data_IF_525386620707
#
_entry.id   IF_525386620707
#
_cell.length_a   1.000
_cell.length_b   1.000
_cell.length_c   1.000
_cell.angle_alpha   90.00
_cell.angle_beta   90.00
_cell.angle_gamma   90.00
#
_symmetry.space_group_name_H-M   'P 1'
#
loop_
_entity.id
_entity.type
_entity.pdbx_description
1 polymer ?
#
# COMPACT_ATOMS: atom_id res chain seq x y z
N UNK A 1 -4.72 -20.40 46.27
CA UNK A 1 -5.23 -19.29 46.21
C UNK A 1 -5.41 -19.46 44.56
N UNK A 2 -6.20 -19.91 43.82
CA UNK A 2 -6.88 -19.48 42.22
C UNK A 2 -6.55 -18.19 41.74
N UNK A 3 -5.48 -18.14 41.38
CA UNK A 3 -5.33 -17.04 40.37
C UNK A 3 -6.39 -17.13 39.65
N UNK A 4 -7.64 -15.79 39.29
CA UNK A 4 -8.73 -16.10 38.37
C UNK A 4 -8.37 -16.15 37.16
N UNK A 5 -8.82 -16.86 36.38
CA UNK A 5 -8.10 -17.84 35.40
C UNK A 5 -8.86 -16.55 34.13
N UNK A 6 -7.66 -15.48 33.68
CA UNK A 6 -7.89 -14.46 32.68
C UNK A 6 -8.07 -15.57 31.29
N UNK A 7 -9.22 -15.33 31.04
CA UNK A 7 -9.68 -16.13 29.93
C UNK A 7 -8.92 -15.35 28.76
N UNK A 8 -8.02 -15.56 27.63
CA UNK A 8 -7.74 -15.24 26.52
C UNK A 8 -8.21 -13.63 26.04
N UNK A 9 -8.09 -12.98 26.50
CA UNK A 9 -9.18 -11.34 25.79
C UNK A 9 -8.16 -11.09 24.13
N UNK A 10 -8.66 -11.75 23.59
CA UNK A 10 -8.82 -11.40 22.08
C UNK A 10 -9.22 -9.87 21.77
N UNK A 11 -9.00 -9.17 21.25
CA UNK A 11 -9.42 -7.88 21.16
C UNK A 11 -10.82 -8.28 20.36
N UNK A 12 -12.17 -7.67 20.47
CA UNK A 12 -13.22 -8.21 19.28
C UNK A 12 -12.82 -7.85 17.79
N UNK A 13 -13.23 -7.85 16.34
CA UNK A 13 -12.49 -7.22 15.71
C UNK A 13 -13.47 -5.85 15.65
N UNK A 14 -12.86 -4.69 15.24
CA UNK A 14 -13.34 -3.52 15.61
C UNK A 14 -14.06 -3.23 14.28
N UNK A 15 -15.47 -2.75 14.80
CA UNK A 15 -15.81 -1.70 13.63
C UNK A 15 -15.40 -0.84 13.05
N UNK A 16 -15.60 -0.85 11.40
CA UNK A 16 -14.91 -0.41 10.53
C UNK A 16 -15.76 1.43 10.08
N UNK A 17 -14.97 2.33 10.18
CA UNK A 17 -15.61 3.55 10.17
C UNK A 17 -15.25 3.72 8.37
N UNK A 18 -16.04 4.52 8.10
CA UNK A 18 -16.35 5.11 6.43
C UNK A 18 -14.83 4.80 5.94
N UNK A 19 -14.34 5.75 6.13
CA UNK A 19 -12.82 5.64 5.47
C UNK A 19 -11.78 4.47 5.73
N UNK A 20 -11.78 3.37 6.61
CA UNK A 20 -11.14 2.43 6.26
C UNK A 20 -12.21 1.52 5.82
N UNK A 21 -13.22 1.03 5.37
CA UNK A 21 -14.16 1.11 4.45
C UNK A 21 -13.96 0.94 3.15
N UNK A 22 -13.67 2.51 2.61
CA UNK A 22 -13.60 3.06 1.83
C UNK A 22 -12.32 2.46 0.65
N UNK A 23 -11.15 2.36 1.80
CA UNK A 23 -9.54 2.01 1.96
C UNK A 23 -9.85 0.32 1.28
N UNK A 24 -10.29 -0.49 2.17
CA UNK A 24 -10.44 -1.87 2.19
C UNK A 24 -11.37 -1.98 0.58
N UNK A 25 -12.38 -0.84 0.30
CA UNK A 25 -12.92 -1.41 -1.29
C UNK A 25 -11.56 -0.98 -2.10
N UNK A 26 -11.15 -0.34 -2.03
CA UNK A 26 -10.06 0.13 -3.44
C UNK A 26 -9.28 -0.67 -3.20
N UNK A 27 -8.59 -1.15 -2.29
CA UNK A 27 -7.65 -2.66 -2.03
C UNK A 27 -8.54 -3.99 -2.82
N UNK A 28 -9.47 -4.11 -2.40
CA UNK A 28 -10.43 -5.41 -3.23
C UNK A 28 -10.66 -4.85 -4.93
N UNK A 29 -10.71 -3.91 -5.36
CA UNK A 29 -10.65 -3.15 -6.84
C UNK A 29 -9.50 -3.62 -7.61
N UNK A 30 -8.39 -2.82 -6.69
CA UNK A 30 -6.77 -2.88 -6.78
C UNK A 30 -6.70 -4.84 -7.26
N UNK A 31 -6.72 -5.58 -6.22
CA UNK A 31 -6.95 -6.92 -6.02
C UNK A 31 -7.33 -7.88 -7.35
N UNK A 32 -8.43 -7.11 -7.46
CA UNK A 32 -9.78 -7.32 -8.79
C UNK A 32 -8.54 -7.34 -10.06
N UNK A 33 -8.20 -6.21 -10.41
CA UNK A 33 -7.09 -6.02 -11.77
C UNK A 33 -5.62 -6.45 -11.42
N UNK A 34 -5.34 -6.73 -10.10
CA UNK A 34 -4.33 -7.50 -10.30
C UNK A 34 -4.43 -9.46 -10.74
N UNK A 35 -5.62 -9.82 -10.51
CA UNK A 35 -5.76 -11.16 -10.47
C UNK A 35 -6.21 -11.55 -11.69
N UNK A 36 -7.07 -10.88 -12.54
CA UNK A 36 -7.12 -10.45 -14.10
C UNK A 36 -5.84 -10.50 -15.15
N UNK A 37 -4.97 -9.18 -13.97
CA UNK A 37 -3.24 -9.33 -14.59
C UNK A 37 -2.94 -11.01 -14.93
N UNK A 38 -2.80 -11.20 -13.67
CA UNK A 38 -2.42 -12.95 -12.97
C UNK A 38 -2.99 -13.87 -14.23
N UNK A 39 -4.11 -13.83 -14.48
CA UNK A 39 -5.02 -14.45 -15.02
C UNK A 39 -4.12 -14.57 -16.89
N UNK A 40 -3.42 -13.71 -16.92
CA UNK A 40 -3.04 -13.51 -18.46
C UNK A 40 -1.70 -13.27 -18.49
N UNK A 41 -0.58 -14.49 -17.74
CA UNK A 41 0.31 -14.77 -17.38
C UNK A 41 0.64 -16.16 -17.74
N UNK A 42 1.89 -16.77 -17.76
CA UNK A 42 2.33 -17.78 -18.12
C UNK A 42 2.08 -18.57 -16.76
N UNK A 43 2.32 -19.97 -16.52
CA UNK A 43 2.07 -20.81 -15.55
C UNK A 43 3.53 -20.35 -14.67
N UNK A 44 4.33 -20.46 -15.42
CA UNK A 44 6.26 -20.56 -15.13
C UNK A 44 6.09 -19.07 -14.54
N UNK A 45 5.67 -18.00 -15.34
CA UNK A 45 6.00 -16.72 -14.75
C UNK A 45 4.71 -16.52 -13.24
N UNK A 46 3.80 -17.03 -13.42
CA UNK A 46 2.91 -17.20 -11.81
C UNK A 46 3.76 -17.69 -11.01
N UNK A 47 4.49 -18.71 -11.40
CA UNK A 47 5.05 -19.35 -10.50
C UNK A 47 6.93 -18.59 -9.52
N UNK A 48 7.17 -18.25 -10.51
CA UNK A 48 8.18 -16.85 -10.25
C UNK A 48 7.83 -15.55 -9.40
N UNK A 49 6.62 -14.99 -10.13
CA UNK A 49 6.14 -14.00 -9.01
C UNK A 49 5.55 -14.55 -7.34
N UNK A 50 5.24 -15.92 -7.34
CA UNK A 50 4.66 -16.48 -6.34
C UNK A 50 6.15 -16.43 -5.30
N UNK A 51 6.89 -17.27 -5.62
CA UNK A 51 8.06 -17.32 -4.66
C UNK A 51 8.95 -16.11 -4.44
N UNK A 52 9.10 -14.96 -5.48
CA UNK A 52 9.89 -14.24 -5.41
C UNK A 52 8.87 -13.02 -3.87
N UNK A 53 7.20 -13.14 -4.70
CA UNK A 53 6.27 -12.43 -3.30
C UNK A 53 6.70 -13.25 -1.60
N UNK A 54 6.59 -14.45 -2.10
CA UNK A 54 7.14 -15.10 -0.37
C UNK A 54 8.28 -14.77 -0.04
N UNK A 55 9.48 -15.05 -0.84
CA UNK A 55 10.45 -14.33 -0.31
C UNK A 55 11.17 -13.06 0.24
N UNK A 56 9.71 -11.98 -0.04
CA UNK A 56 10.01 -10.44 0.26
C UNK A 56 9.15 -10.55 0.99
N UNK A 57 8.42 -11.24 1.13
CA UNK A 57 7.62 -11.25 2.74
C UNK A 57 9.00 -11.76 3.96
N UNK A 58 9.76 -12.99 3.55
CA UNK A 58 10.58 -13.87 4.60
C UNK A 58 11.69 -12.64 4.39
N UNK A 59 12.17 -11.67 3.54
CA UNK A 59 12.99 -10.94 3.76
C UNK A 59 12.65 -9.67 4.68
N UNK A 60 11.75 -9.25 4.41
CA UNK A 60 10.63 -7.77 5.16
C UNK A 60 10.99 -8.55 6.56
N UNK A 61 10.71 -9.62 6.87
CA UNK A 61 9.83 -9.91 8.49
C UNK A 61 11.34 -10.82 9.09
N UNK A 62 12.22 -10.47 8.56
CA UNK A 62 13.70 -10.94 9.24
C UNK A 62 14.19 -9.74 9.89
N UNK A 63 14.79 -9.70 11.08
CA UNK A 63 15.36 -9.02 12.02
C UNK A 63 16.79 -8.40 11.34
N UNK A 64 16.89 -7.36 10.62
CA UNK A 64 18.30 -6.36 10.40
C UNK A 64 17.98 -6.96 8.98
N UNK A 65 17.44 -7.07 8.05
CA UNK A 65 17.92 -7.30 6.45
C UNK A 65 18.33 -8.14 6.62
N UNK A 66 18.59 -9.70 6.84
CA UNK A 66 18.96 -10.88 7.11
C UNK A 66 18.50 -11.90 5.95
N UNK A 67 19.39 -12.14 5.36
CA UNK A 67 18.78 -13.57 4.12
C UNK A 67 17.75 -14.42 4.89
N UNK A 68 16.56 -14.94 4.28
CA UNK A 68 15.38 -15.45 4.45
C UNK A 68 16.05 -16.61 4.79
N UNK A 69 16.08 -17.55 6.12
CA UNK A 69 16.66 -18.91 6.16
C UNK A 69 15.38 -20.09 5.08
N UNK A 70 16.01 -20.86 4.80
CA UNK A 70 15.48 -22.39 4.44
C UNK A 70 14.26 -22.71 4.53
N UNK A 71 14.35 -23.14 6.31
CA UNK A 71 13.35 -23.02 7.04
C UNK A 71 12.07 -21.86 6.91
N UNK A 72 12.44 -20.69 6.84
CA UNK A 72 11.53 -19.62 6.84
C UNK A 72 10.83 -20.08 5.54
N UNK A 73 11.55 -20.00 4.35
CA UNK A 73 10.63 -20.18 3.05
C UNK A 73 9.88 -21.50 2.87
N UNK A 74 9.89 -22.53 3.73
CA UNK A 74 9.60 -23.75 3.64
C UNK A 74 8.06 -23.90 4.51
N UNK A 75 8.17 -23.13 5.79
CA UNK A 75 7.21 -22.93 6.71
C UNK A 75 6.23 -21.78 5.39
N UNK A 76 6.29 -21.07 4.52
CA UNK A 76 5.38 -20.25 3.95
C UNK A 76 5.21 -20.95 2.64
N UNK A 77 5.67 -21.86 1.97
CA UNK A 77 5.42 -22.77 1.45
C UNK A 77 4.58 -23.58 1.93
N UNK A 78 4.58 -24.54 3.17
CA UNK A 78 3.34 -25.05 4.33
C UNK A 78 2.47 -24.57 3.90
N UNK A 79 2.55 -23.31 4.46
CA UNK A 79 1.02 -22.32 5.15
C UNK A 79 0.02 -22.17 3.74
N UNK A 80 1.15 -22.09 1.85
CA UNK A 80 0.52 -22.13 1.13
C UNK A 80 -0.23 -23.23 0.62
N UNK A 81 0.40 -24.38 0.41
CA UNK A 81 -0.14 -25.29 -0.02
C UNK A 81 -1.29 -25.98 1.30
N UNK A 82 -1.09 -25.51 2.68
CA UNK A 82 -2.52 -25.68 3.61
C UNK A 82 -3.71 -24.83 3.12
N UNK A 83 -3.43 -23.84 2.40
CA UNK A 83 -4.50 -22.70 2.10
C UNK A 83 -5.43 -23.78 0.77
N UNK A 84 -4.50 -24.13 0.08
CA UNK A 84 -4.66 -24.17 -1.23
C UNK A 84 -5.32 -25.83 -1.41
N UNK A 85 -5.31 -26.59 0.45
CA UNK A 85 -6.10 -27.34 0.35
C UNK A 85 -7.24 -27.14 1.27
N UNK A 86 -7.66 -25.95 1.27
CA UNK A 86 -8.89 -25.57 2.18
C UNK A 86 -8.75 -25.46 3.57
N UNK A 87 -7.36 -26.02 4.12
CA UNK A 87 -7.05 -26.35 6.03
C UNK A 87 -6.99 -24.74 6.35
N UNK A 88 -7.93 -24.82 7.55
CA UNK A 88 -8.02 -23.79 8.00
C UNK A 88 -6.76 -23.25 9.38
N UNK A 89 -7.07 -22.41 9.94
CA UNK A 89 -6.43 -22.18 11.38
C UNK A 89 -6.89 -23.69 12.51
N UNK A 90 -6.07 -24.21 13.05
CA UNK A 90 -5.44 -25.03 13.81
C UNK A 90 -4.37 -25.06 14.78
N UNK A 91 -5.22 -25.61 15.44
CA UNK A 91 -3.35 -26.13 16.26
C UNK A 91 -2.71 -26.76 16.14
N UNK A 92 -2.55 -27.91 14.94
CA UNK A 92 -1.93 -28.58 14.62
C UNK A 92 -1.25 -27.73 13.20
N UNK A 93 -1.70 -26.93 12.86
CA UNK A 93 -0.85 -26.15 12.19
C UNK A 93 -0.67 -24.86 12.13
N UNK A 94 -0.54 -24.40 13.25
CA UNK A 94 0.33 -24.17 14.14
C UNK A 94 1.68 -24.75 14.45
N UNK A 95 1.81 -25.60 15.06
CA UNK A 95 2.85 -26.51 15.73
C UNK A 95 3.73 -26.95 14.27
N UNK A 96 2.91 -27.28 12.79
CA UNK A 96 3.60 -27.47 11.91
C UNK A 96 4.37 -26.10 11.20
N UNK A 97 3.66 -25.07 11.05
CA UNK A 97 4.51 -23.98 10.72
C UNK A 97 5.65 -23.68 11.82
N UNK A 98 4.98 -23.85 13.45
CA UNK A 98 6.67 -23.85 14.32
C UNK A 98 7.71 -24.68 14.02
N UNK A 99 7.62 -25.97 13.57
CA UNK A 99 8.54 -27.07 13.23
C UNK A 99 8.94 -26.89 11.91
N UNK A 100 8.38 -26.45 10.99
CA UNK A 100 8.77 -25.74 9.90
C UNK A 100 9.85 -24.31 10.12
N UNK A 101 9.54 -23.68 10.83
CA UNK A 101 10.48 -22.01 11.20
C UNK A 101 11.28 -22.99 11.78
N UNK A 102 12.02 -23.49 12.93
CA UNK A 102 12.47 -23.78 13.60
C UNK A 102 13.74 -24.96 12.76
N UNK A 103 13.26 -25.75 11.54
CA UNK A 103 13.82 -26.59 11.24
C UNK A 103 14.11 -28.41 12.00
N UNK A 104 13.30 -28.17 12.95
CA UNK A 104 13.49 -29.56 14.16
C UNK A 104 11.76 -29.62 14.61
N UNK A 105 11.80 -30.30 15.25
CA UNK A 105 10.70 -30.45 15.95
C UNK A 105 10.21 -29.69 16.93
N UNK A 106 9.49 -28.77 16.64
CA UNK A 106 8.59 -27.93 17.79
C UNK A 106 8.46 -28.44 18.96
N UNK A 107 8.43 -27.87 20.23
CA UNK A 107 7.78 -28.38 21.87
C UNK A 107 6.09 -28.42 21.29
N UNK A 108 5.61 -29.88 22.18
CA UNK A 108 4.13 -29.52 22.30
C UNK A 108 3.70 -28.37 22.72
N UNK A 109 2.68 -27.93 23.03
CA UNK A 109 2.44 -26.51 23.72
C UNK A 109 1.86 -27.23 24.77
N UNK A 110 1.88 -26.30 25.95
CA UNK A 110 1.43 -26.55 27.14
C UNK A 110 0.26 -26.62 27.57
N UNK A 111 -0.48 -26.85 28.44
CA UNK A 111 -2.47 -26.98 28.62
C UNK A 111 -2.88 -26.06 28.58
N UNK A 112 -1.74 -24.87 28.87
CA UNK A 112 -2.58 -23.46 28.73
C UNK A 112 -2.20 -22.29 27.35
N UNK A 113 -1.06 -22.99 26.65
CA UNK A 113 -1.10 -22.53 25.40
C UNK A 113 -2.03 -23.27 24.57
N UNK A 114 -2.11 -24.42 24.42
CA UNK A 114 -3.24 -25.25 24.06
C UNK A 114 -4.54 -24.79 23.84
N UNK A 115 -4.60 -24.16 25.40
CA UNK A 115 -6.12 -23.56 25.42
C UNK A 115 -6.07 -22.49 24.63
N UNK A 116 -5.34 -21.17 24.67
CA UNK A 116 -5.17 -20.02 23.67
C UNK A 116 -5.07 -20.53 22.48
N UNK A 117 -4.38 -21.34 21.88
CA UNK A 117 -4.59 -21.40 20.83
C UNK A 117 -5.43 -22.17 20.05
N UNK A 118 -6.25 -22.58 20.87
CA UNK A 118 -7.52 -23.58 20.36
C UNK A 118 -8.67 -22.23 20.46
N UNK A 119 -8.65 -21.09 21.42
CA UNK A 119 -9.72 -20.48 21.59
C UNK A 119 -9.47 -19.28 20.39
N UNK A 120 -7.97 -18.73 20.16
CA UNK A 120 -7.61 -18.28 18.66
C UNK A 120 -8.21 -18.97 17.65
N UNK A 121 -8.00 -20.27 17.25
CA UNK A 121 -8.46 -20.53 16.18
C UNK A 121 -10.25 -20.62 15.45
N UNK A 122 -10.76 -20.95 16.93
CA UNK A 122 -11.78 -20.83 17.19
C UNK A 122 -12.84 -19.18 17.20
N UNK A 123 -12.10 -18.15 17.54
CA UNK A 123 -12.34 -16.64 17.16
C UNK A 123 -12.04 -16.64 15.72
N UNK A 124 -10.86 -16.87 15.22
CA UNK A 124 -10.35 -16.83 13.71
C UNK A 124 -11.62 -17.59 12.84
N UNK A 125 -12.38 -18.48 13.16
CA UNK A 125 -13.12 -19.39 12.39
C UNK A 125 -14.60 -18.60 12.50
N UNK A 126 -15.05 -17.61 13.51
CA UNK A 126 -15.87 -16.90 13.87
C UNK A 126 -16.05 -15.24 13.25
N UNK A 127 -14.86 -14.95 12.71
CA UNK A 127 -14.26 -13.97 11.88
C UNK A 127 -14.46 -14.12 10.45
N UNK A 128 -15.23 -15.04 9.94
CA UNK A 128 -14.81 -15.57 8.34
C UNK A 128 -15.89 -14.60 7.69
N UNK A 129 -16.50 -13.92 8.33
CA UNK A 129 -17.81 -12.50 7.20
C UNK A 129 -16.71 -11.21 7.41
N UNK A 130 -15.51 -11.18 8.26
CA UNK A 130 -14.36 -9.91 7.70
C UNK A 130 -14.03 -10.09 7.03
N UNK A 131 -13.38 -8.90 6.48
CA UNK A 131 -12.40 -8.45 5.30
C UNK A 131 -10.70 -9.33 5.41
N UNK A 132 -10.47 -9.91 4.64
CA UNK A 132 -9.42 -10.83 5.24
C UNK A 132 -8.05 -9.63 5.49
N UNK A 133 -8.09 -8.42 5.36
CA UNK A 133 -7.06 -7.94 5.90
C UNK A 133 -7.25 -7.15 7.68
N UNK A 134 -8.54 -7.43 7.48
CA UNK A 134 -8.82 -6.92 8.99
C UNK A 134 -8.54 -8.11 9.81
N UNK A 135 -9.25 -9.32 9.31
CA UNK A 135 -8.53 -10.99 10.02
C UNK A 135 -6.99 -11.02 10.07
N UNK A 136 -6.54 -10.72 9.01
CA UNK A 136 -5.09 -10.73 9.10
C UNK A 136 -4.29 -9.73 10.55
N UNK A 137 -4.87 -8.52 10.63
CA UNK A 137 -4.56 -7.27 11.33
C UNK A 137 -4.44 -8.34 12.61
N UNK A 138 -5.83 -8.42 12.70
CA UNK A 138 -6.31 -8.67 13.78
C UNK A 138 -5.62 -10.38 14.39
N UNK A 139 -5.56 -11.42 13.48
CA UNK A 139 -4.49 -12.34 13.51
C UNK A 139 -3.25 -12.51 13.96
N UNK A 140 -2.65 -11.35 13.18
CA UNK A 140 -0.90 -10.94 13.72
C UNK A 140 -1.04 -10.36 15.22
N UNK A 141 -2.30 -9.23 15.82
CA UNK A 141 -1.92 -8.65 16.68
C UNK A 141 -2.23 -10.16 17.82
N UNK A 142 -3.13 -11.20 17.75
CA UNK A 142 -3.44 -11.62 18.84
C UNK A 142 -2.46 -13.15 18.58
N UNK A 143 -1.78 -13.52 17.68
CA UNK A 143 -0.62 -14.14 17.76
C UNK A 143 0.18 -13.64 18.32
N UNK A 144 0.94 -12.27 17.96
CA UNK A 144 1.72 -11.49 19.12
C UNK A 144 1.74 -11.69 20.74
N UNK A 145 0.64 -11.80 20.78
CA UNK A 145 0.19 -11.59 22.54
C UNK A 145 0.29 -12.79 22.98
N UNK A 146 0.12 -14.34 22.12
CA UNK A 146 0.04 -15.58 22.23
C UNK A 146 1.49 -16.33 22.02
N UNK A 147 2.23 -15.94 21.44
CA UNK A 147 3.48 -16.45 21.19
C UNK A 147 4.65 -15.52 21.65
N UNK A 148 5.39 -16.14 22.90
CA UNK A 148 6.32 -15.52 23.61
C UNK A 148 7.47 -15.38 23.26
N UNK A 149 8.18 -16.26 22.24
CA UNK A 149 9.37 -16.01 21.50
C UNK A 149 10.09 -15.41 20.51
N UNK A 150 11.65 -14.83 20.11
CA UNK A 150 11.63 -14.11 19.24
C UNK A 150 11.82 -15.20 17.69
N UNK A 151 11.73 -16.38 18.20
CA UNK A 151 11.36 -17.55 17.03
C UNK A 151 10.18 -17.74 16.27
N UNK A 152 9.40 -17.24 17.64
CA UNK A 152 7.85 -17.04 17.27
C UNK A 152 7.46 -16.02 16.42
N UNK A 153 8.32 -14.67 16.19
CA UNK A 153 7.52 -13.88 15.59
C UNK A 153 7.56 -14.27 13.91
N UNK A 154 8.83 -15.10 13.58
CA UNK A 154 8.83 -15.85 12.17
C UNK A 154 7.38 -16.69 11.59
N UNK A 155 6.58 -17.32 12.99
CA UNK A 155 5.88 -17.95 12.80
C UNK A 155 4.55 -17.04 13.31
N UNK A 156 4.36 -16.26 13.92
CA UNK A 156 3.60 -14.95 13.13
C UNK A 156 3.08 -14.42 12.38
N UNK A 157 4.06 -13.74 11.61
CA UNK A 157 4.49 -13.26 10.21
C UNK A 157 4.29 -14.38 9.32
N UNK A 158 4.40 -15.76 9.43
CA UNK A 158 3.80 -16.75 8.19
C UNK A 158 2.25 -16.78 8.53
N UNK A 159 1.69 -17.10 9.89
CA UNK A 159 0.59 -17.10 10.20
C UNK A 159 -0.60 -16.02 9.84
N UNK A 160 -0.03 -14.97 9.41
CA UNK A 160 -0.74 -13.76 9.63
C UNK A 160 -1.18 -13.56 7.89
N UNK A 161 -0.42 -14.27 7.09
CA UNK A 161 -0.43 -14.39 5.93
C UNK A 161 -1.69 -15.77 5.21
N UNK A 162 -2.36 -16.12 6.26
CA UNK A 162 -3.30 -17.46 6.34
C UNK A 162 -4.85 -16.72 5.20
N UNK A 163 -5.59 -15.90 6.11
CA UNK A 163 -6.94 -15.11 5.50
C UNK A 163 -5.88 -14.34 4.04
N UNK A 164 -4.77 -14.05 3.69
CA UNK A 164 -4.53 -13.89 2.45
C UNK A 164 -4.46 -14.11 1.24
N UNK A 165 -3.80 -15.59 2.23
CA UNK A 165 -3.49 -16.48 0.67
C UNK A 165 -4.65 -17.56 0.57
N UNK A 166 -5.67 -17.93 1.47
CA UNK A 166 -6.83 -18.28 1.51
C UNK A 166 -7.90 -17.17 0.62
N UNK A 167 -7.81 -15.93 0.46
CA UNK A 167 -8.62 -15.16 -0.25
C UNK A 167 -7.63 -14.54 -1.91
N UNK A 168 -6.72 -15.12 -2.12
CA UNK A 168 -5.91 -14.51 -3.19
C UNK A 168 -5.35 -13.01 -3.10
N UNK A 169 -4.86 -12.67 -1.92
CA UNK A 169 -4.48 -11.47 -1.84
C UNK A 169 -2.64 -12.14 -2.00
N UNK A 170 -1.73 -10.73 -1.90
CA UNK A 170 -0.31 -10.79 -1.93
C UNK A 170 0.36 -11.08 -1.11
N UNK A 171 1.35 -11.74 -0.44
CA UNK A 171 1.95 -11.92 0.50
C UNK A 171 2.40 -10.36 1.08
N UNK A 172 1.73 -9.82 2.18
CA UNK A 172 2.59 -8.82 3.17
C UNK A 172 3.89 -8.19 2.93
N UNK A 173 4.66 -7.32 2.80
CA UNK A 173 6.02 -7.06 2.68
C UNK A 173 6.33 -5.91 3.65
N UNK A 174 6.44 -5.76 4.83
CA UNK A 174 6.57 -4.90 5.92
C UNK A 174 8.11 -3.92 5.36
N UNK A 175 8.06 -3.43 4.58
CA UNK A 175 9.29 -2.47 3.93
C UNK A 175 9.44 -1.19 5.41
N UNK A 176 10.82 -0.58 4.93
CA UNK A 176 10.89 0.31 5.93
C UNK A 176 10.19 1.44 6.01
N UNK A 177 10.23 2.49 5.16
CA UNK A 177 8.85 3.52 5.06
C UNK A 177 7.41 3.12 6.07
N UNK A 178 7.02 1.71 5.83
CA UNK A 178 6.18 1.02 7.03
C UNK A 178 6.71 1.34 8.65
N UNK A 179 7.73 0.70 8.28
CA UNK A 179 7.83 0.45 10.41
C UNK A 179 7.28 1.08 11.04
N UNK A 180 7.44 2.38 11.34
CA UNK A 180 7.16 3.41 12.28
C UNK A 180 5.67 3.58 12.35
N UNK A 181 4.97 3.62 11.31
CA UNK A 181 3.56 3.54 11.31
C UNK A 181 2.77 2.34 11.58
N UNK A 182 3.61 1.43 11.04
CA UNK A 182 3.40 -0.63 12.16
C UNK A 182 3.35 -0.50 13.06
N UNK A 183 4.36 -0.02 13.66
CA UNK A 183 4.60 0.11 15.64
C UNK A 183 3.96 1.11 16.07
N UNK A 184 3.82 2.43 15.55
CA UNK A 184 2.60 3.29 16.17
C UNK A 184 1.58 2.00 16.24
N UNK A 185 1.00 1.44 15.02
CA UNK A 185 -0.54 0.94 15.08
C UNK A 185 -0.70 -0.45 15.39
N UNK A 186 0.66 -0.93 16.15
CA UNK A 186 0.60 -2.17 16.95
C UNK A 186 0.31 -1.56 18.62
N UNK A 187 0.95 -0.30 19.01
CA UNK A 187 1.09 0.88 20.20
C UNK A 187 -0.60 1.00 20.75
N UNK A 188 -1.20 0.94 19.57
CA UNK A 188 -2.70 1.32 19.43
C UNK A 188 -3.50 0.51 19.32
N UNK A 189 -3.45 -0.97 18.91
CA UNK A 189 -3.89 -2.14 18.80
C UNK A 189 -3.55 -2.75 20.48
N UNK A 190 -2.76 -2.54 21.03
CA UNK A 190 -2.85 -3.00 22.72
C UNK A 190 -3.50 -1.74 23.21
N UNK A 191 -4.00 -0.44 22.94
CA UNK A 191 -4.95 -0.09 23.83
C UNK A 191 -6.34 -0.31 23.36
N UNK A 192 -6.69 -1.04 22.20
CA UNK A 192 -7.95 -1.72 21.75
C UNK A 192 -8.35 -1.46 20.28
N UNK A 193 -7.17 -0.21 19.85
CA UNK A 193 -8.05 0.20 18.58
C UNK A 193 -7.09 -0.54 17.09
N UNK A 194 -7.73 -1.31 16.57
CA UNK A 194 -7.03 -1.81 15.75
C UNK A 194 -6.98 -1.75 14.11
N UNK A 195 -7.89 -0.12 14.30
CA UNK A 195 -8.59 0.27 13.07
C UNK A 195 -6.63 0.78 12.10
N UNK A 196 -5.67 1.23 13.02
CA UNK A 196 -4.62 1.86 12.40
C UNK A 196 -3.73 0.81 11.72
N UNK A 197 -3.73 -0.08 12.33
CA UNK A 197 -3.10 -1.65 12.05
C UNK A 197 -3.60 -2.40 10.29
N UNK A 198 -5.15 -1.99 10.72
CA UNK A 198 -5.94 -2.45 9.42
C UNK A 198 -5.13 -1.72 7.98
N UNK A 199 -5.49 -0.39 8.58
CA UNK A 199 -4.93 0.62 7.38
C UNK A 199 -3.71 0.43 7.09
N UNK A 200 -2.47 0.32 7.57
CA UNK A 200 -1.01 -0.19 7.99
C UNK A 200 -1.19 -1.25 6.64
N UNK A 201 -2.19 -2.86 6.97
CA UNK A 201 -1.77 -3.90 6.13
C UNK A 201 -2.54 -3.86 4.76
N UNK A 202 -3.20 -2.60 4.84
CA UNK A 202 -4.03 -2.33 3.00
C UNK A 202 -3.27 -1.41 2.47
N UNK A 203 -2.14 0.04 3.10
CA UNK A 203 -1.16 0.33 2.17
C UNK A 203 -0.14 -0.65 1.98
N UNK A 204 -0.22 -1.86 2.77
CA UNK A 204 1.39 -2.82 2.03
C UNK A 204 0.88 -3.15 1.30
N UNK A 205 -0.56 -3.92 1.27
CA UNK A 205 -0.83 -4.52 0.39
C UNK A 205 -0.97 -3.78 -0.98
N UNK A 206 -1.32 -2.68 -1.36
CA UNK A 206 -1.40 -1.83 -2.05
C UNK A 206 -0.31 -1.71 -3.04
N UNK A 207 0.78 -1.26 -2.26
CA UNK A 207 2.60 -1.56 -2.42
C UNK A 207 2.96 -2.74 -2.89
N UNK A 208 2.37 -3.57 -2.62
CA UNK A 208 2.60 -4.69 -3.42
C UNK A 208 1.99 -5.40 -4.61
N UNK A 209 0.45 -4.96 -4.75
CA UNK A 209 -0.22 -5.34 -5.85
C UNK A 209 0.20 -4.20 -7.27
N UNK A 210 0.89 -3.21 -6.73
CA UNK A 210 0.89 -2.22 -7.84
C UNK A 210 2.39 -3.02 -8.30
N UNK A 211 3.21 -2.95 -7.48
CA UNK A 211 4.79 -3.40 -8.10
C UNK A 211 4.54 -4.60 -8.77
N UNK A 212 3.67 -5.35 -8.53
CA UNK A 212 3.61 -6.77 -9.05
C UNK A 212 2.82 -6.55 -10.33
N UNK A 213 2.27 -5.51 -10.68
CA UNK A 213 1.54 -4.96 -12.08
C UNK A 213 2.50 -4.50 -13.03
N UNK A 214 3.85 -4.54 -12.26
CA UNK A 214 5.31 -3.75 -13.38
C UNK A 214 5.48 -4.92 -14.27
N UNK A 215 5.16 -6.09 -13.62
CA UNK A 215 5.56 -7.70 -14.64
C UNK A 215 4.84 -7.57 -15.71
N UNK A 216 5.52 -7.26 -17.16
CA UNK A 216 4.39 -7.10 -18.04
C UNK A 216 4.26 -9.22 -18.99
N UNK A 217 3.12 -9.25 -19.20
CA UNK A 217 2.57 -10.60 -19.42
C UNK A 217 3.85 -11.06 -20.83
N UNK A 218 4.10 -12.22 -20.36
CA UNK A 218 5.07 -12.70 -21.25
C UNK A 218 3.71 -13.08 -22.53
N UNK A 219 4.36 -12.58 -24.20
CA UNK A 219 3.49 -12.66 -25.58
C UNK A 219 4.01 -14.02 -25.80
N UNK A 220 3.24 -15.00 -26.13
CA UNK A 220 3.60 -16.01 -27.13
C UNK A 220 4.98 -15.53 -28.18
N UNK A 221 5.77 -16.29 -28.22
CA UNK A 221 7.08 -15.74 -28.90
C UNK A 221 6.25 -15.84 -31.06
N UNK A 222 5.24 -16.45 -31.64
CA UNK A 222 5.29 -16.16 -32.79
C UNK A 222 4.07 -15.23 -33.19
N UNK A 223 4.27 -14.33 -33.41
CA UNK A 223 3.97 -13.26 -34.90
C UNK A 223 3.16 -11.84 -33.82
N UNK A 224 4.06 -10.70 -34.45
CA UNK A 224 3.17 -9.35 -34.20
C UNK A 224 2.36 -8.91 -32.44
N UNK A 225 3.57 -8.21 -31.96
CA UNK A 225 3.40 -7.60 -31.29
C UNK A 225 2.00 -6.19 -31.06
N UNK A 226 0.60 -6.77 -31.46
CA UNK A 226 -0.57 -5.90 -31.24
C UNK A 226 -0.63 -6.30 -29.68
N UNK A 227 -0.89 -5.10 -28.81
CA UNK A 227 -1.70 -5.27 -27.74
C UNK A 227 -3.07 -5.85 -28.18
N UNK A 228 -3.39 -6.30 -27.13
CA UNK A 228 -4.88 -6.97 -27.52
C UNK A 228 -5.89 -6.06 -27.18
N UNK A 229 -6.98 -6.30 -28.02
CA UNK A 229 -8.07 -5.28 -28.17
C UNK A 229 -8.49 -4.52 -26.95
N UNK A 230 -8.34 -5.27 -25.68
CA UNK A 230 -8.43 -5.39 -24.68
C UNK A 230 -7.80 -4.54 -23.88
N UNK A 231 -6.26 -4.71 -24.02
CA UNK A 231 -5.33 -3.89 -23.38
C UNK A 231 -5.35 -2.45 -23.50
N UNK A 232 -5.80 -1.97 -25.16
CA UNK A 232 -5.65 -1.04 -25.71
C UNK A 232 -7.32 -0.48 -25.05
N UNK A 233 -8.32 -0.86 -24.95
CA UNK A 233 -9.51 0.05 -24.24
C UNK A 233 -9.38 -0.03 -23.01
N UNK A 234 -8.64 -0.96 -21.95
CA UNK A 234 -8.52 -0.13 -20.91
C UNK A 234 -7.36 0.72 -20.82
N UNK A 235 -6.37 0.78 -21.09
CA UNK A 235 -5.50 2.03 -21.52
C UNK A 235 -6.23 3.36 -21.83
N UNK A 236 -6.66 3.23 -22.48
CA UNK A 236 -7.51 3.94 -23.08
C UNK A 236 -9.21 4.71 -21.68
N UNK A 237 -9.51 3.95 -21.17
CA UNK A 237 -10.31 3.77 -20.15
C UNK A 237 -9.80 4.73 -19.20
N UNK A 238 -8.82 4.01 -18.48
CA UNK A 238 -7.57 4.90 -17.66
C UNK A 238 -7.34 6.05 -18.37
N UNK A 239 -6.92 6.35 -19.36
CA UNK A 239 -6.67 7.67 -20.07
C UNK A 239 -7.65 8.38 -19.67
N UNK A 240 -9.10 8.39 -19.89
CA UNK A 240 -10.54 8.79 -19.99
C UNK A 240 -10.73 9.49 -18.24
N UNK A 241 -10.41 8.37 -17.71
CA UNK A 241 -10.56 8.63 -15.68
C UNK A 241 -9.79 9.56 -15.41
N UNK A 242 -8.23 9.52 -15.91
CA UNK A 242 -7.14 10.17 -15.68
C UNK A 242 -7.62 11.70 -16.22
N UNK A 243 -8.20 12.21 -17.13
CA UNK A 243 -8.55 12.82 -17.89
C UNK A 243 -9.37 14.12 -16.31
N UNK A 244 -10.11 12.88 -16.44
CA UNK A 244 -11.31 13.50 -15.65
C UNK A 244 -11.24 13.99 -14.11
N UNK A 245 -10.15 13.16 -13.51
CA UNK A 245 -9.64 13.81 -12.42
C UNK A 245 -8.49 15.19 -12.42
N UNK A 246 -8.01 14.40 -13.41
CA UNK A 246 -7.21 15.92 -13.65
C UNK A 246 -7.60 17.47 -13.68
N UNK A 247 -8.52 17.08 -14.72
CA UNK A 247 -9.36 18.67 -14.51
C UNK A 247 -10.18 18.86 -13.36
N UNK A 248 -10.59 18.01 -12.27
CA UNK A 248 -10.82 18.56 -11.38
C UNK A 248 -9.77 18.89 -10.10
N UNK A 249 -8.61 18.42 -10.46
CA UNK A 249 -7.41 18.48 -9.75
C UNK A 249 -7.24 19.95 -9.76
N UNK A 250 -6.85 20.32 -11.10
CA UNK A 250 -6.47 22.02 -11.91
C UNK A 250 -7.74 22.74 -11.11
N UNK A 251 -8.80 22.25 -11.19
CA UNK A 251 -10.06 23.33 -10.24
C UNK A 251 -9.46 23.29 -8.68
N UNK A 252 -9.09 22.37 -7.88
CA UNK A 252 -8.99 22.39 -6.77
C UNK A 252 -7.88 22.66 -5.76
N UNK A 253 -7.05 22.96 -6.75
CA UNK A 253 -5.73 23.55 -6.81
C UNK A 253 -5.59 25.22 -7.25
N UNK A 254 -6.38 25.44 -7.62
CA UNK A 254 -6.82 26.59 -8.23
C UNK A 254 -7.15 27.23 -7.28
N UNK A 255 -8.39 26.74 -6.71
CA UNK A 255 -9.68 27.51 -5.74
C UNK A 255 -8.88 27.15 -4.35
N UNK A 256 -7.57 26.82 -4.21
CA UNK A 256 -6.93 26.93 -2.74
C UNK A 256 -5.58 28.14 -2.90
N UNK A 257 -5.45 29.09 -3.91
CA UNK A 257 -5.03 29.85 -4.58
C UNK A 257 -4.82 31.09 -3.41
N UNK A 258 -6.11 31.85 -3.74
CA UNK A 258 -6.37 33.02 -2.87
C UNK A 258 -5.92 32.50 -1.11
N UNK A 259 -6.46 31.77 -0.84
CA UNK A 259 -6.42 31.58 0.69
C UNK A 259 -5.10 31.14 1.35
N UNK A 260 -4.24 30.75 -0.31
CA UNK A 260 -2.66 30.51 0.20
C UNK A 260 -2.26 31.72 0.56
N UNK A 261 -2.47 33.26 -0.78
CA UNK A 261 -2.27 34.17 -0.50
C UNK A 261 -2.14 34.72 0.64
N UNK A 262 -3.58 34.95 1.24
CA UNK A 262 -4.42 35.38 2.12
C UNK A 262 -3.16 35.10 3.19
N UNK A 263 -3.19 33.79 3.40
CA UNK A 263 -2.16 33.56 5.17
C UNK A 263 -0.76 33.98 5.08
N UNK A 264 -0.16 34.35 3.44
CA UNK A 264 1.15 34.35 3.22
C UNK A 264 1.27 35.90 3.21
N UNK A 265 0.27 37.20 3.21
CA UNK A 265 0.00 37.98 2.83
C UNK A 265 0.63 38.89 3.70
N UNK A 266 0.84 38.76 4.92
CA UNK A 266 1.34 39.55 6.57
C UNK A 266 2.38 39.15 6.30
N UNK A 267 3.30 37.90 5.83
CA UNK A 267 4.62 38.16 5.84
C UNK A 267 5.25 38.61 4.61
N UNK A 268 4.93 38.62 3.66
CA UNK A 268 4.83 39.30 2.35
C UNK A 268 3.93 39.63 1.49
N UNK A 269 4.08 40.94 1.22
CA UNK A 269 2.86 41.79 0.44
C UNK A 269 3.01 41.44 -1.15
N UNK A 270 4.09 41.14 -1.23
CA UNK A 270 4.31 40.61 -3.13
C UNK A 270 4.34 38.99 -3.20
N UNK A 271 3.65 38.50 -2.22
CA UNK A 271 3.10 36.93 -2.51
C UNK A 271 2.26 36.46 -3.72
N UNK A 272 2.65 35.49 -4.63
CA UNK A 272 2.36 35.02 -5.40
C UNK A 272 2.20 33.75 -5.34
N UNK A 273 0.91 33.40 -5.94
CA UNK A 273 0.39 31.57 -6.42
C UNK A 273 0.56 31.56 -8.02
N UNK A 274 0.77 30.58 -8.44
CA UNK A 274 1.14 29.99 -9.82
C UNK A 274 0.53 28.74 -10.16
N UNK A 275 -0.59 28.53 -10.82
CA UNK A 275 -0.81 26.74 -11.27
C UNK A 275 -0.56 26.65 -12.36
N UNK A 276 0.67 25.50 -12.93
CA UNK A 276 0.36 25.30 -14.17
C UNK A 276 -0.16 23.81 -14.23
N UNK A 277 -0.54 23.20 -15.49
CA UNK A 277 -0.85 21.88 -15.72
C UNK A 277 -0.15 21.70 -16.81
N UNK A 278 -0.31 20.23 -17.01
CA UNK A 278 -0.15 19.47 -18.31
C UNK A 278 -0.82 18.04 -18.38
N UNK A 279 -0.98 17.45 -19.62
CA UNK A 279 -1.88 16.18 -20.12
C UNK A 279 -1.38 15.38 -21.14
N UNK A 280 -0.79 14.42 -21.39
CA UNK A 280 -1.12 14.15 -22.45
C UNK A 280 -2.07 14.22 -23.80
N UNK A 281 -1.66 14.54 -24.70
CA UNK A 281 -0.44 14.48 -25.53
C UNK A 281 0.37 15.38 -25.30
N UNK A 282 -0.25 16.64 -24.81
CA UNK A 282 0.85 17.81 -24.38
C UNK A 282 2.49 17.33 -24.24
N UNK A 283 3.16 17.83 -24.86
CA UNK A 283 5.16 18.01 -24.58
C UNK A 283 5.48 18.19 -23.23
N UNK A 284 4.89 19.06 -22.70
CA UNK A 284 4.80 19.48 -21.19
C UNK A 284 4.66 18.70 -20.13
N UNK A 285 3.73 17.42 -20.46
CA UNK A 285 3.37 15.89 -19.60
C UNK A 285 4.72 15.43 -18.91
N UNK A 286 5.77 15.86 -19.95
CA UNK A 286 7.14 15.10 -19.20
C UNK A 286 7.99 15.78 -18.53
N UNK A 287 7.42 17.19 -18.34
CA UNK A 287 8.46 17.90 -17.15
C UNK A 287 8.88 17.41 -15.95
N UNK A 288 8.11 17.11 -15.41
CA UNK A 288 8.34 16.73 -14.18
C UNK A 288 8.53 14.88 -14.14
N UNK A 289 9.30 14.79 -14.84
CA UNK A 289 9.69 12.82 -15.01
C UNK A 289 10.36 12.00 -13.66
N UNK A 290 11.24 13.03 -13.76
CA UNK A 290 12.04 12.39 -12.28
C UNK A 290 11.56 12.66 -10.88
N UNK A 291 11.08 14.06 -10.99
CA UNK A 291 10.21 14.11 -9.66
C UNK A 291 9.55 13.38 -9.39
N UNK A 292 8.45 13.15 -10.23
CA UNK A 292 7.19 11.98 -10.05
C UNK A 292 7.71 10.55 -9.97
N UNK A 293 8.72 10.62 -10.69
CA UNK A 293 9.27 9.07 -10.54
C UNK A 293 10.10 8.34 -9.42
N UNK A 294 10.37 9.63 -8.43
CA UNK A 294 10.73 9.30 -7.13
C UNK A 294 9.20 9.32 -6.38
N UNK A 295 8.73 9.99 -6.03
CA UNK A 295 6.99 10.16 -6.31
C UNK A 295 6.40 8.50 -5.40
N UNK A 296 6.74 7.97 -6.92
CA UNK A 296 5.77 6.84 -7.43
C UNK A 296 6.63 5.73 -6.80
N UNK A 297 8.05 5.73 -6.87
CA UNK A 297 9.02 4.77 -6.04
C UNK A 297 8.74 4.80 -4.57
N UNK A 298 8.41 5.86 -3.87
CA UNK A 298 8.12 6.04 -2.64
C UNK A 298 6.78 5.65 -2.37
N UNK A 299 5.92 5.77 -3.21
CA UNK A 299 4.69 4.96 -3.14
C UNK A 299 4.44 3.47 -3.53
N UNK A 300 5.47 2.77 -3.60
CA UNK A 300 5.78 1.47 -4.35
C UNK A 300 5.46 1.31 -5.48
N UNK A 301 5.62 1.71 -6.89
CA UNK A 301 5.21 1.50 -8.25
C UNK A 301 5.99 2.07 -8.73
N UNK A 302 6.59 1.34 -10.30
CA UNK A 302 7.51 2.17 -11.30
C UNK A 302 5.95 2.89 -12.31
N UNK A 303 6.49 4.32 -12.54
CA UNK A 303 5.54 4.89 -13.62
C UNK A 303 5.59 4.11 -15.20
N UNK A 304 4.98 4.04 -15.71
CA UNK A 304 5.24 4.09 -16.92
C UNK A 304 5.87 4.98 -17.54
N UNK A 305 6.96 4.46 -18.64
CA UNK A 305 8.61 4.46 -19.15
C UNK A 305 7.96 5.88 -20.02
N UNK A 306 6.08 5.64 -20.57
CA UNK A 306 5.95 6.75 -21.62
C UNK A 306 6.08 7.73 -21.27
N UNK A 307 5.93 8.38 -20.25
CA UNK A 307 5.64 9.87 -19.52
C UNK A 307 4.56 10.35 -19.40
N UNK A 308 3.55 9.54 -19.65
CA UNK A 308 2.14 10.03 -19.79
C UNK A 308 1.61 9.97 -18.46
N UNK A 309 2.19 11.09 -17.79
CA UNK A 309 1.64 11.84 -16.54
C UNK A 309 0.41 12.87 -16.66
N UNK A 310 -0.54 12.96 -15.81
CA UNK A 310 -1.65 13.62 -16.16
C UNK A 310 -1.07 14.87 -14.52
N UNK A 311 -0.61 16.26 -14.34
CA UNK A 311 0.10 16.90 -13.05
C UNK A 311 -0.75 18.04 -13.15
N UNK A 312 -0.83 18.44 -12.10
CA UNK A 312 -1.22 19.75 -11.52
C UNK A 312 0.31 20.43 -10.76
N UNK A 313 0.85 21.63 -10.76
CA UNK A 313 1.78 22.21 -10.27
C UNK A 313 1.53 23.67 -9.24
N UNK A 314 1.55 23.88 -8.41
CA UNK A 314 1.41 24.93 -7.29
C UNK A 314 2.97 25.68 -7.17
N UNK A 315 3.34 26.86 -7.56
CA UNK A 315 4.34 27.71 -7.24
C UNK A 315 4.23 28.76 -6.23
N UNK A 316 3.94 28.88 -5.37
CA UNK A 316 3.81 30.08 -4.27
C UNK A 316 5.13 30.23 -3.79
N UNK A 317 5.18 31.75 -4.24
CA UNK A 317 6.55 32.14 -4.05
C UNK A 317 5.99 33.28 -3.30
N UNK A 318 6.89 33.30 -1.83
CA UNK A 318 6.65 34.47 -0.43
C UNK A 318 8.48 34.68 -0.15
N UNK A 319 8.63 36.08 -0.40
CA UNK A 319 9.63 36.72 0.21
C UNK A 319 11.11 36.38 -0.71
N UNK A 320 10.81 36.04 -1.87
CA UNK A 320 11.44 35.50 -3.17
C UNK A 320 11.78 34.18 -2.81
N UNK A 321 11.09 33.33 -2.17
CA UNK A 321 11.50 31.72 -2.15
C UNK A 321 10.41 31.05 -2.80
N UNK A 322 10.65 30.24 -3.63
CA UNK A 322 9.30 29.44 -4.48
C UNK A 322 9.18 28.49 -3.47
N UNK A 323 8.04 27.45 -3.14
CA UNK A 323 7.64 26.74 -2.43
C UNK A 323 7.09 25.98 -4.13
N UNK A 324 7.69 24.75 -4.74
CA UNK A 324 7.03 24.14 -5.77
C UNK A 324 5.92 22.52 -5.12
N UNK A 325 4.88 22.47 -5.46
CA UNK A 325 4.28 21.32 -5.31
C UNK A 325 3.40 20.74 -6.59
N UNK A 326 4.01 19.89 -6.67
CA UNK A 326 3.23 18.83 -7.60
C UNK A 326 2.10 17.91 -7.63
N UNK A 327 1.08 17.68 -7.90
CA UNK A 327 0.03 16.31 -7.96
C UNK A 327 0.35 15.73 -8.86
N UNK A 328 0.21 14.58 -9.56
CA UNK A 328 0.16 13.91 -10.58
C UNK A 328 -0.59 12.22 -10.73
N UNK A 329 -1.46 12.11 -11.57
CA UNK A 329 -2.25 10.65 -11.97
C UNK A 329 -1.15 10.15 -13.05
N UNK A 330 -0.69 8.58 -12.26
CA UNK A 330 0.49 7.99 -13.26
C UNK A 330 -0.06 6.78 -13.24
N UNK A 331 -0.11 6.21 -14.37
CA UNK A 331 -0.10 4.85 -14.93
C UNK A 331 0.76 3.68 -13.76
N UNK A 332 -0.36 2.85 -13.46
CA UNK A 332 0.97 1.70 -12.82
C UNK A 332 1.31 0.71 -13.79
N UNK A 333 2.52 -0.21 -13.31
CA UNK A 333 2.82 -1.27 -14.74
C UNK A 333 2.73 -1.03 -16.03
N UNK A 334 2.09 -1.70 -16.84
CA UNK A 334 2.64 -1.37 -18.28
C UNK A 334 0.95 -1.14 -18.89
N UNK A 335 1.03 -0.15 -20.11
CA UNK A 335 -0.01 0.27 -20.84
C UNK A 335 -1.20 -0.07 -20.50
N UNK A 336 -1.66 -1.74 -20.44
CA UNK A 336 -2.81 -2.25 -20.86
C UNK A 336 -3.27 -2.54 -18.97
N UNK A 337 -2.75 -2.45 -17.77
CA UNK A 337 -3.15 -2.76 -16.52
C UNK A 337 -4.42 -2.05 -16.49
N UNK A 338 -4.38 -0.89 -16.70
CA UNK A 338 -5.66 0.04 -16.67
C UNK A 338 -5.58 0.35 -15.35
N UNK A 339 -4.59 0.55 -14.65
CA UNK A 339 -4.57 0.70 -12.97
C UNK A 339 -3.92 2.33 -13.05
N UNK A 340 -4.11 3.33 -12.28
CA UNK A 340 -3.66 4.25 -12.29
C UNK A 340 -3.29 4.61 -10.54
N UNK A 341 -2.31 6.01 -9.98
CA UNK A 341 -2.15 6.22 -8.83
C UNK A 341 -2.38 7.68 -9.33
N UNK A 342 -2.41 8.25 -7.50
CA UNK A 342 -2.29 9.65 -7.54
C UNK A 342 -1.16 10.11 -6.88
N UNK A 343 -0.13 10.42 -6.84
CA UNK A 343 1.57 10.82 -6.28
C UNK A 343 1.79 12.54 -6.23
N UNK A 344 2.15 12.88 -5.22
CA UNK A 344 2.54 13.88 -5.04
C UNK A 344 4.46 14.18 -4.51
N UNK A 345 4.68 15.59 -5.11
CA UNK A 345 6.08 15.74 -4.58
C UNK A 345 6.31 17.19 -4.59
N UNK A 346 7.53 17.70 -3.81
CA UNK A 346 7.42 19.49 -3.37
C UNK A 346 8.70 19.36 -2.83
N UNK A 347 8.83 20.43 -3.42
CA UNK A 347 10.34 21.25 -2.98
C UNK A 347 10.09 22.73 -2.56
N UNK A 348 11.39 23.21 -2.07
CA UNK A 348 11.61 24.76 -1.74
C UNK A 348 13.01 24.87 -2.93
N UNK A 349 12.38 26.06 -3.64
CA UNK A 349 13.46 26.51 -4.79
C UNK A 349 13.67 28.22 -3.84
N UNK A 350 15.54 27.88 -3.22
CA UNK A 350 15.63 29.62 -2.92
C UNK A 350 16.02 30.52 -3.88
N UNK A 351 15.96 31.58 -3.40
CA UNK A 351 15.91 32.82 -4.44
C UNK A 351 17.60 32.60 -4.71
N UNK A 352 18.39 32.22 -4.63
CA UNK A 352 19.63 32.24 -4.67
C UNK A 352 19.92 30.96 -5.21
N UNK A 353 19.45 30.76 -7.16
CA UNK A 353 19.89 29.83 -7.42
C UNK A 353 20.17 28.22 -7.22
N UNK A 354 19.83 28.29 -5.88
CA UNK A 354 20.68 26.71 -5.17
C UNK A 354 19.52 25.35 -5.84
N UNK A 355 20.21 24.38 -5.56
CA UNK A 355 19.77 23.18 -5.96
C UNK A 355 17.95 23.44 -4.98
N UNK A 356 16.63 22.53 -5.45
CA UNK A 356 15.76 22.50 -5.15
C UNK A 356 16.29 21.21 -3.68
N UNK A 357 15.62 21.91 -2.91
CA UNK A 357 15.55 21.31 -1.35
C UNK A 357 14.32 20.19 -1.35
N UNK A 358 14.01 18.85 -1.55
CA UNK A 358 12.74 18.48 -1.34
C UNK A 358 12.16 18.53 -0.01
N UNK A 359 10.99 18.64 -0.06
CA UNK A 359 9.71 18.71 1.27
C UNK A 359 9.78 17.13 1.12
N UNK A 360 9.42 17.01 2.78
CA UNK A 360 8.26 15.70 3.13
C UNK A 360 6.91 15.92 2.83
N UNK A 361 6.19 15.42 1.54
CA UNK A 361 4.67 15.86 1.33
C UNK A 361 3.57 14.48 1.82
N UNK A 362 4.31 14.09 3.32
CA UNK A 362 3.40 13.11 4.05
C UNK A 362 4.06 11.66 3.57
N UNK A 363 3.52 10.59 4.71
CA UNK A 363 3.42 9.44 4.50
C UNK A 363 2.15 8.89 4.36
N UNK A 364 1.67 9.55 3.60
CA UNK A 364 0.13 9.42 2.85
C UNK A 364 0.68 8.76 1.27
N UNK A 365 0.39 7.51 1.74
CA UNK A 365 1.12 7.24 0.34
C UNK A 365 0.21 7.20 -0.76
N UNK A 366 -0.73 6.14 -1.76
CA UNK A 366 -1.06 6.83 -2.82
C UNK A 366 -2.37 6.19 -2.75
N UNK A 367 -3.28 6.85 -3.48
CA UNK A 367 -4.80 6.62 -3.64
C UNK A 367 -4.18 6.04 -5.11
N UNK A 368 -4.93 4.71 -5.15
CA UNK A 368 -5.19 4.21 -6.65
C UNK A 368 -6.32 3.74 -7.03
N UNK A 369 -6.47 3.74 -7.95
CA UNK A 369 -7.92 3.41 -9.19
C UNK A 369 -7.42 2.57 -10.08
N UNK A 370 -8.67 2.41 -10.75
CA UNK A 370 -8.67 0.92 -11.77
C UNK A 370 -10.20 1.86 -12.93
N UNK A 371 -9.67 1.20 -14.21
CA UNK A 371 -10.00 2.05 -15.33
C UNK A 371 -11.70 2.11 -15.16
N UNK A 372 -12.05 0.97 -14.88
CA UNK A 372 -13.82 0.61 -14.25
C UNK A 372 -14.11 1.97 -13.56
N UNK A 373 -13.54 2.39 -12.66
CA UNK A 373 -13.71 3.04 -11.67
C UNK A 373 -14.41 4.87 -12.48
N UNK A 374 -15.04 5.18 -11.68
CA UNK A 374 -15.85 6.60 -12.47
C UNK A 374 -14.93 8.08 -11.96
N UNK A 375 -14.98 9.11 -12.54
CA UNK A 375 -13.99 9.86 -11.42
C UNK A 375 -15.16 10.80 -10.62
N UNK A 376 -16.44 10.51 -10.32
CA UNK A 376 -17.48 11.09 -9.57
C UNK A 376 -17.04 10.12 -8.37
N UNK A 377 -16.98 8.84 -7.90
CA UNK A 377 -16.74 8.57 -7.06
C UNK A 377 -15.43 8.36 -6.18
N UNK A 378 -14.36 8.41 -6.97
CA UNK A 378 -13.05 8.73 -6.74
C UNK A 378 -12.51 9.78 -6.65
N UNK A 379 -13.01 10.76 -6.94
CA UNK A 379 -12.83 12.27 -6.12
C UNK A 379 -12.45 12.65 -5.02
N UNK A 380 -13.12 12.15 -4.03
CA UNK A 380 -12.97 12.41 -2.96
C UNK A 380 -11.87 11.98 -2.12
N UNK A 381 -11.35 10.61 -2.69
CA UNK A 381 -10.30 10.39 -2.33
C UNK A 381 -8.88 11.21 -3.35
N UNK A 382 -9.25 11.64 -4.17
CA UNK A 382 -8.15 12.14 -4.79
C UNK A 382 -8.37 13.68 -3.97
N UNK A 383 -9.26 14.29 -3.94
CA UNK A 383 -9.58 15.42 -3.15
C UNK A 383 -8.80 15.70 -1.74
N UNK A 384 -8.79 14.47 -0.98
CA UNK A 384 -8.68 14.45 -0.13
C UNK A 384 -6.87 14.28 0.25
N UNK A 385 -6.49 13.26 -0.80
CA UNK A 385 -4.99 13.39 -1.10
C UNK A 385 -4.51 14.63 -1.35
N UNK A 386 -4.61 15.24 -2.68
CA UNK A 386 -4.43 16.54 -2.73
C UNK A 386 -4.34 17.70 -1.78
N UNK A 387 -4.92 17.51 -0.54
CA UNK A 387 -5.78 18.86 0.25
C UNK A 387 -4.40 18.27 1.02
N UNK A 388 -4.43 17.17 2.09
CA UNK A 388 -3.37 16.42 2.69
C UNK A 388 -1.65 16.84 2.21
N UNK A 389 -1.58 16.71 0.93
CA UNK A 389 -0.16 16.53 0.75
C UNK A 389 0.27 18.23 0.59
N UNK A 390 -0.87 18.77 0.20
CA UNK A 390 -0.16 20.28 -0.02
C UNK A 390 -0.11 21.06 1.23
N UNK A 391 -0.95 20.79 2.15
CA UNK A 391 -1.03 21.49 3.90
C UNK A 391 -0.11 20.52 4.42
N UNK A 392 0.73 19.57 4.22
CA UNK A 392 1.93 19.00 4.61
C UNK A 392 3.33 19.81 3.34
N UNK A 393 3.18 19.96 2.61
CA UNK A 393 4.11 21.19 1.50
C UNK A 393 4.08 22.17 2.60
N UNK A 394 2.99 22.69 2.39
CA UNK A 394 2.81 24.62 3.29
C UNK A 394 3.04 24.40 4.63
N UNK A 395 2.89 23.61 5.31
CA UNK A 395 3.46 23.51 6.71
C UNK A 395 4.82 23.33 6.59
N UNK A 396 5.44 22.66 6.36
CA UNK A 396 6.63 22.40 5.92
C UNK A 396 7.90 23.73 5.32
N UNK A 397 7.33 24.42 4.70
CA UNK A 397 7.68 25.02 4.03
C UNK A 397 7.22 26.48 4.88
N UNK A 398 6.54 26.84 5.50
CA UNK A 398 6.51 27.84 6.25
C UNK A 398 7.09 27.49 7.62
N UNK A 399 7.45 26.02 8.25
CA UNK A 399 7.99 25.96 9.58
C UNK A 399 9.86 26.38 8.95
N UNK A 400 10.04 26.60 7.71
CA UNK A 400 11.20 27.28 7.47
C UNK A 400 11.89 28.59 7.50
N UNK A 401 10.66 29.46 7.83
CA UNK A 401 10.61 30.59 8.16
C UNK A 401 9.99 31.00 9.26
#
# INVERSE_FOLDING_TARGET
>A
MDEPRLAPRFAPLPALDDDTRSRLAATDRLRAAWEDHRGRLAPGTLAAIRSRSLRRHAVATTAGGEQPTDEHLTALTLLEDSCRSGRELDVPLVQRVRTAVAGSPAPEPDPREQEHLTALAERYRQSSAAHALVRAAWLHHALLRTCPGPSDLRVVHALTLLPLLQTRYAPLALVEPHRAAYRSALDAADRGDLLPLVRVFAALEEAVLRGELDTPPQRPASGSARLGADDTSRGAQAARLAGALHRRMIDQVNGMRPGLCDVFRELDTRVAAEVAAAAPPDPGAGRWRRELAEAAAGAGFTPERSGDAWWVALHLTVAGDTLRYVAALQRVGHLGSGVLAVTAWAAVLPAATAAPEPLAVTEAGSSTFVHTDTAGERWPDVERYVDATLSAAVGAYAARR
#
